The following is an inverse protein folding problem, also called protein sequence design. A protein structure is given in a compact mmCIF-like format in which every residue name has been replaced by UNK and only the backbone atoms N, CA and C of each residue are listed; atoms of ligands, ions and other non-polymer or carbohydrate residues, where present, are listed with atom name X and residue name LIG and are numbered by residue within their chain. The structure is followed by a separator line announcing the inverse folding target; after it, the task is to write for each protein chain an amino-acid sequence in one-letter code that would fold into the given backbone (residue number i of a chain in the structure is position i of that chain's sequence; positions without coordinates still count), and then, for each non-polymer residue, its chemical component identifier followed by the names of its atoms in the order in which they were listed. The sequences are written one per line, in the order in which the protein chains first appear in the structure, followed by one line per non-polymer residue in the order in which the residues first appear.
data_IF_061083800307
#
_entry.id   IF_061083800307
#
_cell.length_a   1.000
_cell.length_b   1.000
_cell.length_c   1.000
_cell.angle_alpha   90.00
_cell.angle_beta   90.00
_cell.angle_gamma   90.00
#
_symmetry.space_group_name_H-M   'P 1'
#
loop_
_entity.id
_entity.type
_entity.pdbx_description
1 polymer ?
#
# COMPACT_ATOMS: atom_id res chain seq x y z
N UNK A 1 6.02 8.86 26.99
CA UNK A 1 7.02 8.92 26.56
C UNK A 1 7.71 10.21 26.68
N UNK A 2 8.62 10.46 26.68
CA UNK A 2 9.18 11.89 27.45
C UNK A 2 9.32 13.21 26.57
N UNK A 3 8.66 13.83 26.41
CA UNK A 3 8.53 14.98 25.77
C UNK A 3 9.54 15.27 24.88
N UNK A 4 9.71 15.75 23.72
CA UNK A 4 11.06 16.14 22.79
C UNK A 4 10.59 15.97 21.40
N UNK A 5 12.02 16.18 20.56
CA UNK A 5 11.98 16.60 19.12
C UNK A 5 11.32 14.84 18.74
N UNK A 6 11.62 14.11 19.03
CA UNK A 6 11.98 12.70 18.40
C UNK A 6 10.16 12.75 18.81
N UNK A 7 9.58 12.92 20.14
CA UNK A 7 8.39 12.25 20.65
C UNK A 7 7.18 13.33 19.52
N UNK A 8 7.54 14.62 18.99
CA UNK A 8 7.27 15.50 18.37
C UNK A 8 6.84 14.69 16.99
N UNK A 9 8.03 13.93 15.92
CA UNK A 9 7.64 14.00 15.00
C UNK A 9 7.03 12.56 15.02
N UNK A 10 6.64 11.86 15.95
CA UNK A 10 6.11 10.72 16.07
C UNK A 10 4.81 11.10 16.07
N UNK A 11 4.20 12.30 16.47
CA UNK A 11 2.77 12.87 16.66
C UNK A 11 2.51 13.49 15.03
N UNK A 12 3.46 13.75 14.14
CA UNK A 12 3.27 14.63 12.63
C UNK A 12 1.61 14.66 12.72
N UNK A 13 1.32 12.83 11.93
CA UNK A 13 -0.19 12.72 11.44
C UNK A 13 -1.05 12.99 12.40
N UNK A 14 -1.15 13.44 13.56
CA UNK A 14 -2.27 13.98 14.28
C UNK A 14 -2.14 15.37 13.93
N UNK A 15 -1.21 16.29 13.29
CA UNK A 15 -1.03 17.61 13.13
C UNK A 15 -0.91 17.88 11.68
N UNK A 16 -0.85 17.01 10.91
CA UNK A 16 -1.43 17.39 9.34
C UNK A 16 -2.14 16.51 9.16
N UNK A 17 -2.94 17.55 7.98
CA UNK A 17 -3.95 16.53 6.84
C UNK A 17 -3.19 16.60 5.70
N UNK A 18 -3.37 15.10 4.86
CA UNK A 18 -2.44 14.88 3.88
C UNK A 18 -2.94 15.88 2.45
N UNK A 19 -4.23 16.54 2.46
CA UNK A 19 -3.87 17.91 1.81
C UNK A 19 -3.64 19.25 2.50
N UNK A 20 -2.92 19.18 3.37
CA UNK A 20 -2.87 20.61 4.08
C UNK A 20 -1.68 21.22 3.48
N UNK A 21 -1.91 22.68 3.64
CA UNK A 21 -1.11 23.20 3.05
C UNK A 21 0.43 23.76 3.19
N UNK A 22 1.28 23.79 2.74
CA UNK A 22 2.77 24.45 4.05
C UNK A 22 2.88 25.25 5.23
N UNK A 23 3.41 24.70 6.20
CA UNK A 23 3.49 24.82 7.50
C UNK A 23 4.54 24.97 7.64
N UNK A 24 5.77 26.48 8.08
CA UNK A 24 6.79 26.82 8.83
C UNK A 24 6.82 25.47 9.90
N UNK A 25 8.18 24.42 9.66
CA UNK A 25 8.33 23.91 10.94
C UNK A 25 8.26 23.98 12.12
N UNK A 26 8.99 25.21 12.59
CA UNK A 26 8.68 25.91 13.77
C UNK A 26 7.36 26.42 14.56
N UNK A 27 6.85 26.64 13.55
CA UNK A 27 5.27 26.54 13.82
C UNK A 27 4.35 25.28 14.56
N UNK A 28 4.71 24.33 13.19
CA UNK A 28 4.27 23.09 13.63
C UNK A 28 4.52 22.74 15.00
N UNK A 29 5.90 22.67 15.19
CA UNK A 29 6.02 22.38 16.15
C UNK A 29 5.36 22.70 18.06
N UNK A 30 5.60 24.65 17.35
CA UNK A 30 5.19 25.15 18.52
C UNK A 30 3.52 24.68 18.97
N UNK A 31 2.61 24.22 17.57
CA UNK A 31 1.48 23.79 17.70
C UNK A 31 1.27 22.74 18.92
N UNK A 32 2.17 21.24 18.08
CA UNK A 32 2.51 20.34 18.98
C UNK A 32 2.73 20.28 20.22
N UNK A 33 3.71 21.59 20.80
CA UNK A 33 4.42 21.48 22.08
C UNK A 33 3.02 22.24 22.90
N UNK A 34 2.61 22.88 22.52
CA UNK A 34 1.25 23.57 23.42
C UNK A 34 0.37 22.51 23.61
N UNK A 35 -0.17 22.24 22.47
CA UNK A 35 -1.33 20.81 22.49
C UNK A 35 -0.55 20.04 23.25
N UNK A 36 0.17 19.56 23.65
CA UNK A 36 0.58 18.60 24.15
C UNK A 36 0.89 18.76 25.43
N UNK A 37 0.56 20.01 25.93
CA UNK A 37 1.19 20.51 27.37
C UNK A 37 2.36 20.27 27.60
N UNK A 38 3.44 20.43 26.72
CA UNK A 38 5.14 20.09 26.80
C UNK A 38 5.60 21.00 27.34
N UNK A 39 4.73 22.74 27.22
CA UNK A 39 5.95 23.97 27.79
C UNK A 39 4.90 24.71 28.35
N UNK A 40 4.83 25.48 29.42
CA UNK A 40 4.28 26.81 29.60
C UNK A 40 3.70 27.89 28.40
N UNK A 41 3.08 28.93 28.21
CA UNK A 41 2.50 29.31 27.16
C UNK A 41 3.49 30.61 26.17
N UNK A 42 4.70 30.90 27.60
CA UNK A 42 5.60 31.72 27.10
C UNK A 42 6.44 31.09 26.80
N UNK A 43 6.58 30.00 27.13
CA UNK A 43 8.11 29.09 26.96
C UNK A 43 7.89 28.20 25.55
N UNK A 44 6.47 28.15 24.97
CA UNK A 44 6.28 27.25 23.74
C UNK A 44 7.45 27.60 22.28
N UNK A 45 7.62 28.65 22.27
CA UNK A 45 8.12 29.60 20.91
C UNK A 45 9.84 28.91 21.40
N UNK A 46 10.51 29.72 22.21
CA UNK A 46 11.56 29.21 22.77
C UNK A 46 12.54 27.89 22.65
N UNK A 47 11.12 27.14 23.51
CA UNK A 47 11.34 25.60 22.91
C UNK A 47 11.16 24.80 21.61
N UNK A 48 10.16 25.60 20.73
CA UNK A 48 9.75 25.07 19.79
C UNK A 48 11.25 25.24 18.76
N UNK A 49 11.64 26.66 18.97
CA UNK A 49 12.96 27.29 17.88
C UNK A 49 14.30 26.07 18.51
N UNK A 50 14.14 26.31 20.04
CA UNK A 50 15.45 25.12 20.54
C UNK A 50 15.79 23.61 20.18
N UNK A 51 14.01 22.89 19.55
CA UNK A 51 14.03 21.61 19.17
C UNK A 51 13.98 21.87 17.85
N UNK A 52 13.67 23.04 17.07
CA UNK A 52 13.40 22.80 15.43
C UNK A 52 14.21 21.85 14.65
N UNK A 53 15.61 21.98 14.12
CA UNK A 53 16.95 21.17 13.98
C UNK A 53 16.89 20.13 13.89
N UNK A 54 16.33 19.45 15.41
CA UNK A 54 16.88 17.89 15.61
C UNK A 54 14.81 17.31 15.37
N UNK A 55 14.26 17.79 15.32
CA UNK A 55 12.87 17.85 15.22
C UNK A 55 12.89 17.86 13.49
N UNK A 56 13.34 18.51 12.48
CA UNK A 56 13.72 18.46 11.42
C UNK A 56 14.18 17.43 10.85
N UNK A 57 15.29 17.06 11.36
CA UNK A 57 16.16 15.89 11.70
C UNK A 57 15.48 14.77 11.10
N UNK A 58 14.37 14.48 12.49
CA UNK A 58 13.61 13.18 12.90
C UNK A 58 12.73 12.85 11.60
N UNK A 59 12.02 14.09 10.83
CA UNK A 59 10.68 14.10 10.25
C UNK A 59 11.68 13.73 8.68
N UNK A 60 12.76 14.25 8.35
CA UNK A 60 13.45 13.74 7.22
C UNK A 60 14.31 12.55 7.33
N UNK A 61 14.32 12.12 8.59
CA UNK A 61 14.99 10.52 8.76
C UNK A 61 13.46 9.52 8.20
N UNK A 62 12.58 9.91 8.74
CA UNK A 62 11.04 9.22 9.25
C UNK A 62 10.68 8.87 7.52
N UNK A 63 10.94 10.40 7.43
CA UNK A 63 10.12 10.37 5.81
C UNK A 63 11.79 9.28 4.74
N UNK A 64 12.51 9.63 4.98
CA UNK A 64 13.11 9.09 3.77
C UNK A 64 13.34 7.30 4.21
N UNK A 65 12.89 6.87 5.45
CA UNK A 65 12.87 5.35 5.94
C UNK A 65 11.84 4.79 5.29
N UNK A 66 10.65 5.48 5.78
CA UNK A 66 9.00 5.13 5.51
C UNK A 66 9.11 5.08 4.13
N UNK A 67 9.70 6.14 2.66
CA UNK A 67 9.64 5.84 1.16
C UNK A 67 10.62 5.00 0.91
N UNK A 68 11.74 4.77 1.59
CA UNK A 68 12.23 3.55 1.39
C UNK A 68 11.75 1.96 1.56
N UNK A 69 10.86 1.93 2.24
CA UNK A 69 9.60 1.11 2.89
C UNK A 69 8.68 0.54 1.42
N UNK A 70 8.13 1.94 1.14
CA UNK A 70 7.16 2.18 0.58
C UNK A 70 5.57 2.53 1.05
N UNK A 71 5.74 2.67 2.27
CA UNK A 71 4.58 3.16 3.02
C UNK A 71 4.26 4.34 2.59
N UNK A 72 3.41 4.61 3.24
CA UNK A 72 2.04 6.22 3.04
C UNK A 72 2.91 6.98 3.89
N UNK A 73 3.01 8.06 3.70
CA UNK A 73 3.72 9.35 4.69
C UNK A 73 2.64 10.49 4.56
N UNK A 74 2.10 11.10 5.82
CA UNK A 74 1.33 11.88 5.44
C UNK A 74 1.58 13.24 4.82
N UNK A 75 2.46 13.54 5.23
CA UNK A 75 3.47 14.82 4.60
C UNK A 75 4.64 14.62 4.22
N UNK A 76 5.26 15.81 3.44
CA UNK A 76 6.08 15.65 2.52
C UNK A 76 6.72 17.55 3.01
N UNK A 77 8.45 17.41 2.58
CA UNK A 77 8.62 18.64 2.51
C UNK A 77 8.17 19.66 1.51
N UNK A 78 8.71 21.20 1.71
CA UNK A 78 7.39 22.10 0.53
C UNK A 78 8.95 21.53 -1.15
N UNK A 79 8.74 22.07 -1.99
CA UNK A 79 10.09 21.92 -2.95
C UNK A 79 10.53 22.92 -3.08
N UNK A 80 9.97 24.17 -2.55
CA UNK A 80 10.93 25.14 -2.77
C UNK A 80 11.51 25.89 -1.12
N UNK A 81 11.04 25.26 -0.24
CA UNK A 81 11.79 25.93 0.99
C UNK A 81 11.79 24.15 2.47
N UNK A 82 12.74 23.42 2.23
CA UNK A 82 12.76 22.45 3.58
C UNK A 82 12.20 22.75 4.81
N UNK A 83 12.64 24.00 4.94
CA UNK A 83 12.01 24.47 6.44
C UNK A 83 10.26 24.53 6.48
N UNK A 84 9.55 24.37 5.56
CA UNK A 84 7.94 24.39 5.53
C UNK A 84 7.98 22.53 5.23
N UNK A 85 6.82 22.12 5.71
CA UNK A 85 6.48 20.63 5.66
C UNK A 85 4.71 21.16 5.34
N UNK A 86 4.13 20.07 4.09
CA UNK A 86 3.11 20.54 3.72
C UNK A 86 2.08 18.58 3.88
N UNK A 87 1.20 18.79 3.07
CA UNK A 87 0.12 17.55 3.30
C UNK A 87 0.77 16.99 2.03
N UNK A 88 1.47 15.48 1.95
CA UNK A 88 1.98 14.13 0.88
C UNK A 88 1.13 14.83 0.02
N UNK A 89 -0.01 15.53 -0.15
CA UNK A 89 -1.45 15.13 -1.36
C UNK A 89 -1.13 16.52 -1.74
N UNK A 90 -0.74 17.76 -0.75
CA UNK A 90 -0.96 19.01 -1.09
C UNK A 90 -0.45 19.36 -2.50
N UNK A 91 -1.35 19.98 -3.63
CA UNK A 91 -1.57 20.14 -4.22
C UNK A 91 -0.73 21.56 -4.94
N UNK A 92 0.58 21.54 -5.10
CA UNK A 92 1.34 23.34 -5.60
C UNK A 92 0.58 23.85 -6.53
N UNK A 93 0.60 25.23 -6.49
CA UNK A 93 0.44 25.95 -7.46
C UNK A 93 1.02 26.04 -9.01
N UNK A 94 2.20 24.87 -9.29
CA UNK A 94 3.30 24.57 -9.72
C UNK A 94 3.46 23.39 -10.36
N UNK A 95 2.07 22.39 -9.75
CA UNK A 95 1.83 21.08 -10.35
C UNK A 95 1.06 21.30 -11.78
N UNK A 96 1.40 20.19 -12.66
CA UNK A 96 0.72 19.72 -13.92
C UNK A 96 -0.91 19.13 -13.44
N UNK A 97 -1.60 19.27 -14.00
CA UNK A 97 -2.68 18.61 -14.36
C UNK A 97 -2.67 16.90 -14.02
N UNK A 98 -1.70 16.38 -14.31
CA UNK A 98 -1.69 14.74 -14.17
C UNK A 98 -0.92 14.28 -12.90
N UNK A 99 -0.41 15.04 -12.11
CA UNK A 99 0.06 15.30 -10.78
C UNK A 99 -0.84 15.60 -9.87
N UNK A 100 -1.72 16.91 -9.86
CA UNK A 100 -3.10 16.95 -9.01
C UNK A 100 -3.92 15.72 -9.08
N UNK A 101 -3.85 15.52 -10.25
CA UNK A 101 -5.01 14.30 -10.35
C UNK A 101 -4.34 12.77 -9.55
N UNK A 102 -3.54 13.14 -9.68
CA UNK A 102 -2.86 11.91 -8.98
C UNK A 102 -2.44 11.89 -7.54
N UNK A 103 -2.31 13.46 -7.58
CA UNK A 103 -2.34 13.95 -5.49
C UNK A 103 -3.92 13.48 -5.09
N UNK A 104 -4.56 14.21 -6.12
CA UNK A 104 -6.06 13.84 -5.66
C UNK A 104 -6.59 12.75 -5.21
N UNK A 105 -6.17 11.84 -5.95
CA UNK A 105 -6.28 10.49 -5.79
C UNK A 105 -6.03 9.65 -4.52
N UNK A 106 -4.77 9.64 -4.53
CA UNK A 106 -4.38 9.51 -3.71
C UNK A 106 -4.12 10.02 -1.80
N UNK A 107 -4.70 11.18 -1.91
CA UNK A 107 -5.68 11.90 -1.03
C UNK A 107 -6.30 11.00 0.00
N UNK A 108 -7.12 9.92 -0.72
CA UNK A 108 -8.16 8.84 -0.69
C UNK A 108 -7.40 7.59 0.18
N UNK A 109 -6.32 7.49 0.40
CA UNK A 109 -5.42 6.60 0.96
C UNK A 109 -5.87 6.25 2.40
N UNK A 110 -6.16 7.76 3.21
CA UNK A 110 -6.71 7.48 4.52
C UNK A 110 -8.48 6.59 4.46
N UNK A 111 -9.06 7.60 3.86
CA UNK A 111 -10.89 7.16 3.75
C UNK A 111 -10.66 5.52 3.53
N UNK A 112 -9.86 4.85 2.26
CA UNK A 112 -9.96 3.49 2.09
C UNK A 112 -9.13 2.81 3.17
N UNK A 113 -8.32 2.85 3.86
CA UNK A 113 -7.79 2.37 5.01
C UNK A 113 -8.95 1.96 6.12
N UNK A 114 -9.32 3.28 6.35
CA UNK A 114 -10.65 2.90 7.14
C UNK A 114 -12.16 1.79 6.92
N UNK A 115 -11.95 1.97 5.93
CA UNK A 115 -13.03 0.97 5.33
C UNK A 115 -12.87 -0.61 5.49
N UNK A 116 -11.42 -1.10 5.29
CA UNK A 116 -10.69 -2.02 5.54
C UNK A 116 -11.31 -2.72 6.78
N UNK A 117 -11.23 -1.64 7.77
CA UNK A 117 -11.90 -1.92 9.54
C UNK A 117 -12.97 -2.63 9.34
N UNK A 118 -13.92 -2.29 8.46
CA UNK A 118 -15.18 -2.74 8.52
C UNK A 118 -15.31 -4.25 7.55
N UNK A 119 -14.69 -4.28 7.05
CA UNK A 119 -14.09 -5.69 6.09
C UNK A 119 -14.29 -7.20 6.94
N UNK A 120 -15.09 -7.72 6.45
CA UNK A 120 -14.75 -9.62 6.89
C UNK A 120 -13.69 -9.97 6.51
N UNK A 121 -13.30 -11.05 7.31
CA UNK A 121 -11.66 -11.74 6.70
C UNK A 121 -12.24 -11.86 5.17
N UNK A 122 -13.26 -12.57 4.80
CA UNK A 122 -13.84 -13.17 3.77
C UNK A 122 -14.00 -12.33 2.58
N UNK A 123 -14.30 -10.41 3.21
CA UNK A 123 -14.24 -9.69 1.89
C UNK A 123 -12.70 -9.01 1.76
N UNK A 124 -12.09 -9.43 2.91
CA UNK A 124 -10.53 -9.04 2.57
C UNK A 124 -9.95 -9.86 1.81
N UNK A 125 -10.12 -11.18 2.15
CA UNK A 125 -9.44 -12.50 1.26
C UNK A 125 -10.04 -12.18 -0.47
N UNK A 126 -11.51 -11.47 -0.77
CA UNK A 126 -11.91 -10.95 -2.32
C UNK A 126 -11.26 -9.82 -2.50
N UNK A 127 -11.01 -8.56 -1.57
CA UNK A 127 -9.89 -7.22 -2.14
C UNK A 127 -8.83 -7.87 -2.10
N UNK A 128 -8.11 -8.76 -1.85
CA UNK A 128 -6.85 -9.47 -2.06
C UNK A 128 -6.82 -9.75 -3.46
N UNK A 129 -7.55 -10.64 -3.67
CA UNK A 129 -8.30 -11.32 -5.31
C UNK A 129 -8.64 -10.03 -6.47
N UNK A 130 -9.24 -9.27 -5.19
CA UNK A 130 -8.29 -7.94 -6.55
C UNK A 130 -7.87 -7.58 -6.85
N UNK A 131 -6.62 -7.12 -5.91
CA UNK A 131 -5.61 -6.70 -5.89
C UNK A 131 -4.28 -7.05 -7.16
N UNK A 132 -4.98 -8.84 -7.40
CA UNK A 132 -4.02 -9.14 -8.30
C UNK A 132 -4.62 -8.99 -9.77
N UNK A 133 -5.70 -8.54 -9.95
CA UNK A 133 -6.18 -7.92 -11.31
C UNK A 133 -5.67 -6.89 -11.46
N UNK A 134 -5.40 -5.87 -10.49
CA UNK A 134 -4.52 -4.36 -10.94
C UNK A 134 -2.97 -4.72 -11.07
N UNK A 135 -2.01 -6.41 -10.91
CA UNK A 135 -1.23 -6.55 -11.19
C UNK A 135 -1.41 -7.48 -12.46
N UNK A 136 -2.39 -7.53 -13.28
CA UNK A 136 -2.90 -7.75 -14.45
C UNK A 136 -2.45 -9.58 -14.38
N UNK A 137 -3.32 -9.91 -13.62
CA UNK A 137 -3.71 -11.33 -13.19
C UNK A 137 -5.20 -11.57 -14.00
N UNK A 138 -4.91 -12.18 -14.62
CA UNK A 138 -6.44 -12.54 -15.54
C UNK A 138 -7.19 -13.37 -15.14
N UNK A 139 -7.01 -14.11 -14.25
CA UNK A 139 -8.04 -15.00 -13.56
C UNK A 139 -7.80 -15.31 -11.96
N UNK A 140 -7.71 -14.53 -11.16
CA UNK A 140 -7.24 -14.53 -10.08
C UNK A 140 -8.07 -15.31 -8.91
N UNK A 141 -7.82 -16.93 -8.72
CA UNK A 141 -8.27 -17.61 -7.48
C UNK A 141 -8.48 -16.90 -6.31
N UNK A 142 -9.14 -17.22 -5.09
CA UNK A 142 -9.72 -16.60 -3.81
C UNK A 142 -9.65 -17.88 -3.41
N UNK A 143 -9.20 -18.74 -2.53
CA UNK A 143 -9.50 -20.09 -2.02
C UNK A 143 -10.52 -19.76 -0.95
N UNK A 144 -10.61 -21.39 -0.93
CA UNK A 144 -12.44 -21.29 0.27
C UNK A 144 -11.43 -21.81 1.25
N UNK A 145 -11.86 -20.85 2.61
CA UNK A 145 -11.76 -20.89 3.73
C UNK A 145 -11.24 -21.73 4.77
N UNK A 146 -12.10 -23.30 4.22
CA UNK A 146 -11.97 -24.50 4.63
C UNK A 146 -10.42 -25.20 4.26
N UNK A 147 -10.01 -24.88 3.25
CA UNK A 147 -9.21 -25.98 2.70
C UNK A 147 -7.53 -24.44 2.22
N UNK A 148 -7.64 -23.52 2.80
CA UNK A 148 -6.70 -22.97 1.93
C UNK A 148 -5.08 -22.87 2.61
N UNK A 149 -5.20 -24.32 3.20
CA UNK A 149 -3.72 -24.82 3.63
C UNK A 149 -2.85 -23.16 3.71
N UNK A 150 -3.13 -22.24 4.36
CA UNK A 150 -2.03 -20.86 4.64
C UNK A 150 -2.02 -19.89 2.80
N UNK A 151 -2.63 -20.34 1.63
CA UNK A 151 -2.40 -19.87 0.55
C UNK A 151 -4.14 -19.31 0.33
N UNK A 152 -4.25 -17.81 0.28
CA UNK A 152 -5.71 -17.30 0.24
C UNK A 152 -6.25 -16.44 -1.02
N UNK A 153 -5.13 -16.30 -1.83
CA UNK A 153 -5.39 -16.42 -2.93
C UNK A 153 -4.05 -16.20 -4.03
N UNK A 154 -4.21 -16.79 -5.16
CA UNK A 154 -3.11 -16.90 -6.42
C UNK A 154 -4.04 -16.69 -7.72
N UNK A 155 -2.77 -16.60 -8.60
CA UNK A 155 -3.22 -16.21 -10.20
C UNK A 155 -1.95 -16.25 -11.30
N UNK A 156 -2.12 -16.13 -12.19
CA UNK A 156 -0.74 -15.67 -13.05
C UNK A 156 -0.74 -14.41 -13.89
N UNK A 157 -0.22 -14.34 -14.09
CA UNK A 157 0.41 -12.73 -14.80
C UNK A 157 0.64 -13.05 -16.07
N UNK A 158 0.54 -12.47 -17.58
CA UNK A 158 1.53 -12.97 -18.73
C UNK A 158 2.59 -11.59 -19.08
N UNK A 159 3.40 -12.50 -18.34
CA UNK A 159 4.83 -11.25 -18.49
C UNK A 159 5.19 -10.91 -20.07
N UNK A 160 4.73 -11.77 -20.84
CA UNK A 160 4.92 -11.34 -22.15
C UNK A 160 4.05 -9.64 -22.75
N UNK A 161 3.44 -9.32 -21.77
CA UNK A 161 2.78 -8.32 -22.41
C UNK A 161 3.51 -7.05 -21.83
N UNK A 162 4.62 -7.62 -20.40
CA UNK A 162 5.51 -6.82 -20.21
C UNK A 162 6.78 -6.19 -20.88
N UNK A 163 6.93 -7.28 -21.61
CA UNK A 163 8.57 -7.32 -22.55
C UNK A 163 8.33 -6.93 -23.95
N UNK A 164 7.14 -6.15 -24.06
CA UNK A 164 6.87 -5.54 -25.43
C UNK A 164 6.40 -7.11 -26.58
N UNK A 165 5.18 -7.58 -26.75
CA UNK A 165 5.06 -8.46 -27.58
C UNK A 165 5.46 -8.43 -28.98
N UNK A 166 5.78 -7.11 -29.89
CA UNK A 166 6.57 -7.71 -31.28
C UNK A 166 8.47 -8.17 -30.66
N UNK A 167 8.68 -8.37 -29.60
CA UNK A 167 10.23 -9.06 -29.89
C UNK A 167 10.12 -10.67 -29.66
N UNK A 168 9.01 -11.21 -29.22
CA UNK A 168 8.97 -12.32 -29.30
C UNK A 168 8.09 -13.16 -30.50
N UNK A 169 8.93 -14.40 -30.52
CA UNK A 169 8.20 -15.35 -31.49
C UNK A 169 6.80 -16.18 -30.78
N UNK A 170 5.68 -15.86 -31.84
CA UNK A 170 4.63 -16.09 -31.50
C UNK A 170 4.56 -17.66 -31.18
N UNK A 171 3.37 -17.92 -29.82
CA UNK A 171 3.88 -18.78 -28.80
C UNK A 171 4.66 -19.04 -27.95
N UNK A 172 5.67 -18.51 -27.84
CA UNK A 172 6.74 -18.04 -26.29
C UNK A 172 6.32 -17.44 -25.42
N UNK A 173 5.06 -16.63 -26.03
CA UNK A 173 4.26 -15.58 -24.73
C UNK A 173 3.92 -16.23 -23.67
N UNK A 174 2.81 -17.83 -24.11
CA UNK A 174 1.87 -18.61 -23.17
C UNK A 174 3.17 -18.86 -22.17
N UNK A 175 4.56 -19.22 -22.47
CA UNK A 175 5.20 -19.95 -21.60
C UNK A 175 6.05 -18.70 -20.42
N UNK A 176 5.60 -17.44 -20.84
CA UNK A 176 6.38 -16.67 -20.23
C UNK A 176 5.54 -16.21 -19.27
N UNK A 177 4.65 -16.71 -18.31
CA UNK A 177 3.96 -16.01 -17.21
C UNK A 177 4.56 -16.02 -15.48
N UNK A 178 4.28 -15.21 -14.97
CA UNK A 178 4.59 -15.06 -13.62
C UNK A 178 3.75 -15.79 -12.72
N UNK A 179 3.56 -16.52 -12.16
CA UNK A 179 2.81 -16.49 -10.53
C UNK A 179 3.04 -15.63 -9.61
N UNK A 180 1.89 -15.33 -9.46
CA UNK A 180 1.80 -14.51 -7.89
C UNK A 180 0.87 -15.74 -6.58
N UNK A 181 1.26 -15.95 -5.62
CA UNK A 181 0.89 -16.92 -5.21
C UNK A 181 0.85 -15.70 -3.39
N UNK A 182 -0.38 -15.75 -2.66
CA UNK A 182 -0.25 -15.02 -1.52
C UNK A 182 -1.18 -15.21 -0.47
N UNK A 183 -1.33 -14.61 1.07
CA UNK A 183 -1.69 -14.87 1.98
C UNK A 183 -2.48 -13.50 2.14
N UNK A 184 -3.73 -13.70 3.22
CA UNK A 184 -4.58 -12.18 3.54
C UNK A 184 -4.65 -12.24 4.69
N UNK A 185 -4.45 -11.18 5.63
CA UNK A 185 -3.99 -11.42 6.82
C UNK A 185 -5.02 -10.19 7.36
N UNK A 186 -5.89 -10.19 7.58
CA UNK A 186 -7.17 -9.19 8.56
C UNK A 186 -6.79 -9.15 9.97
N UNK A 187 -6.61 -8.09 10.09
CA UNK A 187 -5.97 -7.93 11.86
C UNK A 187 -6.34 -6.30 12.43
N UNK A 188 -7.08 -5.97 13.05
CA UNK A 188 -7.56 -5.02 13.78
C UNK A 188 -6.14 -4.62 14.63
N UNK A 189 -5.68 -5.28 15.15
CA UNK A 189 -4.62 -5.30 16.52
C UNK A 189 -3.53 -6.08 16.29
N UNK A 190 -3.32 -6.99 15.47
CA UNK A 190 -1.90 -8.02 15.46
C UNK A 190 -1.26 -7.48 14.52
N UNK A 191 -0.11 -7.53 14.64
CA UNK A 191 0.98 -7.23 13.73
C UNK A 191 1.57 -8.71 13.31
N UNK A 192 1.33 -8.65 11.75
CA UNK A 192 2.16 -9.44 11.26
C UNK A 192 3.53 -10.32 11.78
N UNK A 193 3.76 -11.55 11.83
CA UNK A 193 5.13 -11.65 12.08
C UNK A 193 6.26 -12.31 11.04
N UNK A 194 7.47 -12.64 11.15
CA UNK A 194 8.17 -13.33 10.18
C UNK A 194 7.80 -14.79 10.54
N UNK A 195 6.70 -15.15 11.73
CA UNK A 195 6.19 -16.81 11.06
C UNK A 195 5.24 -16.63 9.77
N UNK A 196 4.30 -15.63 10.09
CA UNK A 196 3.21 -15.41 8.70
C UNK A 196 3.94 -15.29 7.41
N UNK A 197 5.19 -14.91 7.54
CA UNK A 197 6.00 -14.56 6.25
C UNK A 197 6.77 -15.95 5.64
N UNK A 198 7.26 -17.07 6.91
CA UNK A 198 7.81 -18.39 6.94
C UNK A 198 6.86 -19.04 6.52
N UNK A 199 5.58 -19.26 7.08
CA UNK A 199 4.10 -19.94 6.62
C UNK A 199 3.87 -19.85 5.20
N UNK A 200 3.13 -18.72 4.56
CA UNK A 200 3.20 -18.54 3.25
C UNK A 200 4.51 -18.98 2.50
N UNK A 201 5.41 -19.28 2.45
CA UNK A 201 6.34 -19.86 1.69
C UNK A 201 6.42 -21.12 1.98
N UNK A 202 6.49 -21.51 2.87
CA UNK A 202 6.06 -23.14 3.25
C UNK A 202 5.11 -24.03 2.49
N UNK A 203 4.16 -23.22 2.93
CA UNK A 203 2.86 -23.64 2.24
C UNK A 203 2.73 -23.49 0.69
N UNK A 204 3.29 -22.28 -0.23
CA UNK A 204 3.40 -22.40 -1.68
C UNK A 204 4.07 -23.76 -2.17
N UNK A 205 5.30 -23.38 -1.11
CA UNK A 205 6.29 -25.17 -1.73
C UNK A 205 5.67 -26.04 -1.59
N UNK A 206 4.76 -26.53 -0.43
CA UNK A 206 4.08 -27.87 -0.58
C UNK A 206 2.98 -27.83 -1.69
N UNK A 207 2.13 -26.21 -2.10
CA UNK A 207 1.53 -26.42 -2.96
C UNK A 207 1.67 -26.58 -4.48
N UNK A 208 3.06 -26.00 -4.52
CA UNK A 208 3.90 -26.23 -6.25
C UNK A 208 4.24 -27.92 -6.09
N UNK A 209 4.45 -28.43 -4.80
CA UNK A 209 5.25 -29.97 -4.83
C UNK A 209 3.46 -31.03 -5.07
N UNK A 210 2.48 -30.13 -5.04
CA UNK A 210 1.15 -31.12 -5.01
C UNK A 210 0.82 -31.95 -3.56
N UNK A 211 1.55 -31.43 -2.05
CA UNK A 211 1.54 -31.96 -1.58
C UNK A 211 0.28 -31.57 -0.26
N UNK A 212 -0.98 -32.18 -0.35
CA UNK A 212 -1.65 -31.74 0.11
C UNK A 212 -2.29 -32.25 1.68
N UNK A 213 -2.85 -32.03 2.68
CA UNK A 213 -3.26 -32.77 3.72
C UNK A 213 -4.66 -33.42 3.17
N UNK A 214 -5.13 -34.69 2.63
CA UNK A 214 -6.18 -34.98 2.47
C UNK A 214 -6.36 -35.30 1.02
N UNK A 215 -7.71 -36.15 0.50
CA UNK A 215 -7.58 -36.58 -0.83
C UNK A 215 -7.62 -35.45 -1.80
N UNK A 216 -8.23 -34.49 -1.90
CA UNK A 216 -8.70 -33.42 -2.60
C UNK A 216 -7.28 -32.28 -2.90
N UNK A 217 -6.79 -32.10 -3.79
CA UNK A 217 -6.53 -30.60 -3.74
C UNK A 217 -7.29 -29.40 -3.65
N UNK A 218 -6.86 -29.03 -2.65
CA UNK A 218 -7.83 -27.04 -3.15
C UNK A 218 -7.07 -26.58 -3.69
N UNK A 219 -6.49 -26.58 -4.52
CA UNK A 219 -5.56 -25.67 -4.72
C UNK A 219 -5.10 -26.11 -6.85
N UNK A 220 -6.60 -27.08 -7.21
CA UNK A 220 -6.18 -27.55 -8.44
C UNK A 220 -5.95 -26.28 -9.57
N UNK A 221 -6.42 -25.11 -9.69
CA UNK A 221 -5.77 -24.67 -10.76
C UNK A 221 -4.66 -23.65 -10.62
N UNK A 222 -4.00 -24.06 -9.50
CA UNK A 222 -2.41 -23.74 -9.01
C UNK A 222 -2.03 -24.99 -9.75
N UNK A 223 -1.59 -24.43 -11.37
CA UNK A 223 -0.47 -25.36 -12.29
C UNK A 223 0.99 -24.74 -12.49
N UNK A 224 1.73 -23.81 -11.79
CA UNK A 224 2.63 -23.54 -11.48
C UNK A 224 4.02 -25.25 -11.78
N UNK A 225 4.56 -25.01 -12.55
CA UNK A 225 5.57 -25.73 -13.26
C UNK A 225 6.96 -25.49 -12.47
N UNK A 226 8.10 -26.49 -12.44
CA UNK A 226 9.42 -26.18 -11.28
C UNK A 226 10.07 -25.09 -11.52
N UNK A 227 9.83 -25.12 -13.48
CA UNK A 227 10.86 -23.43 -13.25
C UNK A 227 10.11 -22.30 -13.41
N UNK A 228 8.98 -22.28 -13.43
CA UNK A 228 7.73 -21.33 -13.46
C UNK A 228 8.34 -20.14 -12.00
N UNK A 229 8.26 -19.08 -12.41
CA UNK A 229 8.59 -17.84 -11.55
C UNK A 229 7.43 -17.42 -10.57
N UNK A 230 7.57 -17.77 -9.38
CA UNK A 230 6.38 -17.49 -8.02
C UNK A 230 7.01 -16.12 -7.47
N UNK A 231 6.08 -15.43 -7.53
CA UNK A 231 5.86 -14.08 -6.55
C UNK A 231 5.60 -14.55 -4.95
N UNK A 232 6.00 -14.26 -4.25
CA UNK A 232 5.26 -14.36 -2.92
C UNK A 232 4.49 -13.22 -1.89
N UNK A 233 3.33 -13.05 -1.78
CA UNK A 233 2.35 -12.04 -1.70
C UNK A 233 2.06 -11.95 -0.23
N UNK A 234 2.20 -11.06 0.74
CA UNK A 234 1.64 -11.05 1.77
C UNK A 234 0.56 -9.76 2.01
N UNK A 235 -0.60 -9.29 2.25
CA UNK A 235 -1.62 -8.31 2.43
C UNK A 235 -1.91 -8.34 3.74
N UNK A 236 -1.57 -7.11 4.21
CA UNK A 236 -2.65 -7.16 5.37
C UNK A 236 -3.60 -5.66 5.86
N UNK A 237 -4.79 -6.14 6.58
CA UNK A 237 -4.95 -4.78 7.07
C UNK A 237 -4.35 -4.28 8.19
N UNK A 238 -3.60 -4.78 9.34
CA UNK A 238 -2.48 -4.52 10.12
C UNK A 238 -1.32 -4.03 9.67
N UNK A 239 -0.42 -3.80 10.68
CA UNK A 239 1.29 -3.74 10.16
C UNK A 239 2.13 -4.57 10.16
N UNK A 240 3.01 -4.35 10.00
CA UNK A 240 4.25 -5.41 10.07
C UNK A 240 5.55 -5.10 11.08
N UNK A 241 5.80 -5.88 11.98
CA UNK A 241 6.71 -5.71 13.00
C UNK A 241 8.14 -5.53 11.97
N UNK A 242 9.06 -4.50 12.91
CA UNK A 242 10.47 -4.22 12.53
C UNK A 242 11.36 -5.46 11.70
N UNK A 243 11.10 -6.60 12.49
CA UNK A 243 11.92 -8.27 12.17
C UNK A 243 11.01 -8.41 10.79
N UNK A 244 9.72 -8.43 10.52
CA UNK A 244 9.35 -8.56 8.99
C UNK A 244 9.78 -7.64 8.03
N UNK A 245 9.73 -6.52 8.24
CA UNK A 245 10.08 -5.74 7.26
C UNK A 245 11.76 -5.87 6.78
N UNK A 246 12.74 -6.06 8.01
CA UNK A 246 13.72 -6.57 7.35
C UNK A 246 14.23 -8.35 6.70
N UNK A 247 13.33 -8.95 7.23
CA UNK A 247 13.05 -10.01 6.22
C UNK A 247 12.40 -10.19 5.28
N UNK A 248 11.45 -9.01 4.71
CA UNK A 248 10.83 -8.87 3.57
C UNK A 248 11.56 -8.72 2.64
N UNK A 249 12.49 -7.14 2.91
CA UNK A 249 13.68 -6.38 2.25
C UNK A 249 14.95 -7.61 1.59
N UNK A 250 15.08 -8.68 2.34
CA UNK A 250 15.58 -9.41 2.17
C UNK A 250 15.23 -10.97 1.11
N UNK A 251 14.10 -11.31 1.37
CA UNK A 251 13.42 -12.51 0.88
C UNK A 251 12.79 -11.96 -0.54
N UNK A 252 12.76 -10.98 -0.47
CA UNK A 252 11.77 -10.51 -2.29
C UNK A 252 10.31 -10.75 -1.87
N UNK A 253 9.83 -11.14 -0.84
CA UNK A 253 8.14 -11.49 -1.17
C UNK A 253 8.13 -10.28 -0.80
N UNK A 254 6.62 -9.68 -2.01
CA UNK A 254 5.82 -8.49 -1.44
C UNK A 254 5.15 -8.12 -0.40
N UNK A 255 4.75 -7.42 0.17
CA UNK A 255 4.06 -7.32 1.46
C UNK A 255 3.46 -5.72 1.63
N UNK A 256 2.18 -5.95 1.55
CA UNK A 256 1.24 -4.79 1.71
C UNK A 256 0.66 -4.46 2.81
N UNK A 257 0.87 -3.35 3.43
CA UNK A 257 0.33 -3.25 4.82
C UNK A 257 -1.38 -2.49 4.56
N UNK A 258 -1.79 -2.37 5.44
CA UNK A 258 -3.15 -1.35 5.27
C UNK A 258 -2.74 -0.25 4.27
N UNK A 259 -2.00 0.41 5.04
CA UNK A 259 -1.64 1.67 3.97
C UNK A 259 -1.38 1.93 2.45
N UNK A 260 -0.35 0.67 2.67
CA UNK A 260 0.09 0.53 0.95
C UNK A 260 -1.22 -0.31 0.17
N UNK A 261 -1.60 -0.91 0.67
CA UNK A 261 -2.44 -1.31 0.35
C UNK A 261 -3.89 -0.55 -0.16
N UNK A 262 -4.11 0.24 0.85
CA UNK A 262 -5.11 1.57 0.68
C UNK A 262 -4.49 2.70 -0.46
N UNK A 263 -3.59 2.34 -0.90
CA UNK A 263 -2.89 3.69 -1.28
C UNK A 263 -2.70 3.27 -2.91
N UNK A 264 -2.20 1.50 -2.95
CA UNK A 264 -2.73 1.13 -4.36
C UNK A 264 -4.06 1.07 -5.27
N UNK A 265 -5.01 1.06 -3.80
CA UNK A 265 -6.58 1.02 -4.59
C UNK A 265 -7.00 2.78 -4.93
N UNK A 266 -6.18 3.76 -3.72
CA UNK A 266 -6.49 4.95 -3.90
C UNK A 266 -5.91 5.59 -5.95
N UNK A 267 -4.06 4.98 -5.81
CA UNK A 267 -3.74 5.36 -7.26
C UNK A 267 -4.94 4.71 -8.36
N UNK A 268 -5.01 3.67 -8.13
CA UNK A 268 -6.12 2.84 -9.51
C UNK A 268 -7.43 2.96 -9.69
N UNK A 269 -7.34 4.75 -9.03
CA UNK A 269 -9.18 4.78 -9.11
C UNK A 269 -10.54 3.77 -8.19
N UNK A 270 -9.74 2.69 -7.22
CA UNK A 270 -10.68 1.92 -6.88
C UNK A 270 -11.26 2.03 -5.52
N UNK A 271 -12.86 2.35 -5.70
CA UNK A 271 -14.10 2.77 -4.42
C UNK A 271 -14.26 4.54 -4.67
N UNK A 272 -13.72 4.82 -6.36
CA UNK A 272 -14.26 6.15 -6.37
C UNK A 272 -15.53 6.47 -7.12
N UNK A 273 -16.70 6.32 -6.80
CA UNK A 273 -17.76 7.52 -7.05
C UNK A 273 -17.97 8.64 -6.56
N UNK A 274 -17.67 9.42 -7.34
CA UNK A 274 -18.70 10.53 -6.91
C UNK A 274 -17.87 11.22 -5.33
N UNK A 275 -16.55 11.09 -5.41
CA UNK A 275 -16.06 11.90 -4.29
C UNK A 275 -16.43 11.63 -2.61
N UNK A 276 -17.32 10.36 -2.90
CA UNK A 276 -17.33 10.02 -1.66
C UNK A 276 -17.02 8.43 -1.33
N UNK A 277 -15.61 7.78 -0.86
CA UNK A 277 -15.60 6.18 -0.71
C UNK A 277 -16.95 5.91 0.45
N UNK A 278 -18.23 5.41 0.02
CA UNK A 278 -19.00 4.48 0.40
C UNK A 278 -18.33 2.99 0.58
N UNK A 279 -18.89 2.20 2.01
CA UNK A 279 -18.62 0.98 2.04
C UNK A 279 -18.87 0.20 0.70
N UNK A 280 -20.15 0.72 0.04
CA UNK A 280 -21.08 0.23 -0.76
C UNK A 280 -19.51 0.08 -2.07
N UNK A 281 -18.68 1.38 -2.54
CA UNK A 281 -18.45 1.17 -3.75
C UNK A 281 -17.28 0.01 -3.68
N UNK A 282 -16.79 -0.12 -2.79
CA UNK A 282 -15.43 -1.04 -2.70
C UNK A 282 -16.38 -2.55 -2.38
N UNK A 283 -17.35 -2.97 -2.22
CA UNK A 283 -18.31 -4.16 -1.90
C UNK A 283 -18.84 -4.21 -3.58
N UNK A 284 -18.83 -3.56 -4.48
CA UNK A 284 -19.44 -3.65 -5.36
C UNK A 284 -18.15 -3.87 -6.50
N UNK A 285 -16.71 -3.20 -6.19
CA UNK A 285 -15.43 -3.47 -7.24
C UNK A 285 -14.96 -4.79 -6.81
N UNK A 286 -15.15 -5.46 -5.74
CA UNK A 286 -15.21 -7.22 -4.88
C UNK A 286 -16.21 -7.79 -5.73
N UNK A 287 -17.60 -7.66 -5.94
CA UNK A 287 -17.89 -8.45 -6.76
C UNK A 287 -17.89 -8.53 -8.28
N UNK A 288 -16.74 -8.04 -8.90
CA UNK A 288 -16.41 -7.76 -9.90
C UNK A 288 -16.70 -7.23 -11.26
N UNK A 289 -17.80 -6.07 -10.77
CA UNK A 289 -17.62 -4.54 -11.53
C UNK A 289 -16.03 -4.15 -11.71
N UNK A 290 -16.04 -4.15 -13.31
CA UNK A 290 -14.66 -3.61 -13.61
C UNK A 290 -14.78 -1.87 -12.93
N UNK A 291 -12.87 -1.89 -12.33
CA UNK A 291 -13.08 -0.26 -11.94
C UNK A 291 -13.64 0.68 -13.42
N UNK A 292 -13.86 1.61 -13.13
CA UNK A 292 -14.22 2.20 -13.85
C UNK A 292 -12.81 2.94 -15.12
N UNK A 293 -12.67 2.74 -16.00
CA UNK A 293 -11.35 3.01 -16.88
C UNK A 293 -11.27 4.93 -16.85
N UNK A 294 -10.33 4.80 -15.62
CA UNK A 294 -10.19 6.00 -15.92
C UNK A 294 -8.98 6.49 -16.60
N UNK A 295 -8.22 5.44 -17.53
CA UNK A 295 -7.32 5.78 -18.30
C UNK A 295 -7.53 6.34 -19.79
N UNK A 296 -8.83 6.49 -19.97
CA UNK A 296 -9.80 7.05 -21.29
C UNK A 296 -9.05 8.60 -21.14
N UNK A 297 -7.68 9.06 -21.55
CA UNK A 297 -7.38 10.37 -20.93
C UNK A 297 -6.38 10.24 -22.77
N UNK A 298 -7.86 10.75 -23.68
CA UNK A 298 -6.89 11.27 -25.06
C UNK A 298 -5.74 10.67 -25.91
N UNK A 299 -6.41 9.38 -26.54
CA UNK A 299 -5.84 9.67 -27.98
C UNK A 299 -6.33 10.56 -28.89
N UNK A 300 -5.12 11.63 -29.00
CA UNK A 300 -5.42 12.61 -29.44
C UNK A 300 -4.76 11.81 -30.96
N UNK A 301 -6.10 11.48 -32.09
CA UNK A 301 -5.64 11.29 -33.16
C UNK A 301 -4.60 12.49 -33.80
N UNK A 302 -3.22 12.33 -33.86
CA UNK A 302 -2.64 12.58 -34.87
C UNK A 302 -2.60 12.30 -36.75
N UNK A 303 -3.89 12.62 -37.06
CA UNK A 303 -3.85 12.60 -38.32
C UNK A 303 -2.43 13.12 -39.50
N UNK A 304 -2.08 12.36 -40.22
CA UNK A 304 -1.00 12.93 -40.93
C UNK A 304 -2.21 12.46 -42.44
#
# INVERSE_FOLDING_TARGET
MTPGPSAAASLISDYMDVEGPPVHVTDLLANIVSSRGWAAADDVAEKAVGWSSKFLFQLTRTESLERQRGSFVVYTFNSSDPEYVQGSCFCEPTDDQQTVEAKKRRARTLPIAREFEALTPTDFEKLCGGVLRLFGVSDPQVSRRSADQGIDFYGSAPFAKVLAEEKLPAGVEKDLRVWIVGQAKHYSAVKVSTKDLRELVGSTELARAKIFAGSKDPLDEFTARLCDPVFYMLITSGVFTRDSHDLIGRSGIIALDQMQLAQLLADNGVGTAADLITSGDLTSWLDGEPAIDVSGGEETGVSN
#
